data_IF_105873208769
#
_entry.id   IF_105873208769
#
_cell.length_a   1.000
_cell.length_b   1.000
_cell.length_c   1.000
_cell.angle_alpha   90.00
_cell.angle_beta   90.00
_cell.angle_gamma   90.00
#
_symmetry.space_group_name_H-M   'P 1'
#
loop_
_entity.id
_entity.type
_entity.pdbx_description
1 polymer ?
#
# COMPACT_ATOMS: atom_id res chain seq x y z
N UNK A 1 47.98 -6.54 -43.36
CA UNK A 1 47.80 -6.88 -41.80
C UNK A 1 47.66 -6.03 -40.72
N UNK A 2 47.96 -4.89 -41.32
CA UNK A 2 46.69 -3.85 -40.01
C UNK A 2 45.43 -4.50 -39.96
N UNK A 3 45.14 -4.44 -40.83
CA UNK A 3 42.88 -4.41 -41.43
C UNK A 3 42.65 -6.12 -40.93
N UNK A 4 43.49 -7.00 -40.75
CA UNK A 4 43.35 -8.03 -40.61
C UNK A 4 43.63 -8.24 -38.68
N UNK A 5 44.42 -7.56 -37.84
CA UNK A 5 44.27 -7.16 -36.56
C UNK A 5 43.37 -6.61 -36.33
N UNK A 6 42.90 -5.54 -37.08
CA UNK A 6 41.79 -4.58 -35.78
C UNK A 6 40.49 -5.72 -36.33
N UNK A 7 40.22 -6.49 -37.21
CA UNK A 7 39.45 -7.24 -36.96
C UNK A 7 39.33 -8.15 -36.41
N UNK A 8 40.42 -9.28 -36.04
CA UNK A 8 40.36 -10.15 -35.11
C UNK A 8 40.61 -9.23 -33.55
N UNK A 9 40.74 -8.52 -33.56
CA UNK A 9 40.97 -7.76 -31.96
C UNK A 9 39.26 -7.08 -31.76
N UNK A 10 38.67 -6.47 -32.48
CA UNK A 10 37.06 -6.35 -32.65
C UNK A 10 36.38 -7.79 -32.72
N UNK A 11 36.74 -8.73 -33.13
CA UNK A 11 36.16 -10.07 -32.74
C UNK A 11 36.18 -10.79 -31.35
N UNK A 12 37.67 -10.22 -30.59
CA UNK A 12 38.11 -10.89 -29.66
C UNK A 12 37.04 -10.00 -28.40
N UNK A 13 37.10 -8.91 -28.43
CA UNK A 13 36.13 -7.66 -27.81
C UNK A 13 34.75 -8.19 -28.05
N UNK A 14 34.32 -8.22 -28.93
CA UNK A 14 32.76 -9.05 -29.18
C UNK A 14 32.11 -10.91 -27.88
N UNK A 15 33.38 -11.41 -28.25
CA UNK A 15 33.72 -12.49 -27.74
C UNK A 15 33.23 -12.53 -26.07
N UNK A 16 34.63 -11.67 -25.85
CA UNK A 16 34.83 -11.42 -23.91
C UNK A 16 33.41 -10.72 -23.59
N UNK A 17 32.97 -9.51 -23.78
CA UNK A 17 31.49 -8.96 -23.76
C UNK A 17 30.10 -9.91 -23.37
N UNK A 18 30.27 -10.69 -24.86
CA UNK A 18 29.28 -11.69 -24.90
C UNK A 18 29.39 -12.71 -23.90
N UNK A 19 30.45 -12.80 -23.12
CA UNK A 19 30.45 -13.43 -22.05
C UNK A 19 30.38 -13.64 -20.76
N UNK A 20 30.81 -12.21 -20.49
CA UNK A 20 30.39 -11.32 -19.16
C UNK A 20 28.78 -11.36 -19.14
N UNK A 21 28.19 -11.04 -19.97
CA UNK A 21 26.85 -10.40 -20.33
C UNK A 21 25.94 -11.52 -20.00
N UNK A 22 26.51 -13.10 -20.19
CA UNK A 22 26.03 -14.69 -20.15
C UNK A 22 26.15 -14.54 -18.39
N UNK A 23 27.41 -14.71 -18.22
CA UNK A 23 27.17 -14.62 -16.67
C UNK A 23 26.76 -13.99 -15.80
N UNK A 24 26.29 -12.37 -15.67
CA UNK A 24 25.80 -11.80 -15.15
C UNK A 24 24.31 -11.75 -15.17
N UNK A 25 23.88 -12.42 -16.64
CA UNK A 25 22.63 -12.78 -16.40
C UNK A 25 21.76 -13.70 -15.68
N UNK A 26 22.28 -15.00 -15.41
CA UNK A 26 21.89 -15.99 -14.25
C UNK A 26 21.86 -15.80 -12.77
N UNK A 27 22.69 -14.66 -12.61
CA UNK A 27 22.01 -13.63 -11.17
C UNK A 27 20.85 -13.37 -10.43
N UNK A 28 19.50 -13.26 -11.28
CA UNK A 28 18.26 -13.16 -11.35
C UNK A 28 18.03 -13.86 -9.98
N UNK A 29 17.64 -13.25 -9.01
CA UNK A 29 17.32 -14.41 -7.83
C UNK A 29 15.30 -14.89 -8.16
N UNK A 30 15.92 -16.44 -8.33
CA UNK A 30 14.73 -17.12 -8.45
C UNK A 30 13.95 -17.18 -6.60
N UNK A 31 13.36 -16.14 -6.04
CA UNK A 31 12.38 -16.02 -5.34
C UNK A 31 11.94 -16.82 -4.96
N UNK A 32 11.68 -18.07 -4.27
CA UNK A 32 11.00 -19.06 -4.00
C UNK A 32 9.45 -18.60 -4.04
N UNK A 33 8.60 -19.01 -4.38
CA UNK A 33 7.08 -18.50 -4.22
C UNK A 33 6.50 -19.08 -3.05
N UNK A 34 6.91 -17.05 -2.28
CA UNK A 34 6.35 -17.36 -0.70
C UNK A 34 5.01 -18.03 -0.47
N UNK A 35 4.96 -18.84 0.76
CA UNK A 35 3.82 -19.24 1.29
C UNK A 35 2.50 -18.37 1.47
N UNK A 36 1.45 -18.27 1.24
CA UNK A 36 0.17 -17.27 1.54
C UNK A 36 0.00 -17.20 2.67
N UNK A 37 0.44 -15.91 3.41
CA UNK A 37 0.46 -15.70 4.73
C UNK A 37 -0.87 -14.93 4.67
N UNK A 38 -1.70 -14.81 5.67
CA UNK A 38 -2.76 -14.31 6.42
C UNK A 38 -2.86 -13.69 7.52
N UNK A 39 -2.86 -12.38 7.67
CA UNK A 39 -2.42 -11.56 8.97
C UNK A 39 -4.02 -11.14 9.36
N UNK A 40 -4.24 -11.34 10.61
CA UNK A 40 -5.10 -10.99 11.55
C UNK A 40 -5.01 -10.14 12.16
N UNK A 41 -5.88 -8.80 12.26
CA UNK A 41 -5.13 -7.71 13.39
C UNK A 41 -6.27 -8.09 14.72
N UNK A 42 -5.12 -7.15 15.32
CA UNK A 42 -5.88 -6.86 16.50
C UNK A 42 -7.07 -5.77 16.98
N UNK A 43 -7.81 -6.09 18.26
CA UNK A 43 -8.93 -4.81 18.50
C UNK A 43 -7.99 -3.81 17.75
N UNK A 44 -9.27 -2.78 17.44
CA UNK A 44 -8.75 -1.47 16.72
C UNK A 44 -7.50 -1.35 15.99
N UNK A 45 -6.83 -2.41 15.49
CA UNK A 45 -5.70 -2.81 13.93
C UNK A 45 -6.25 -2.73 12.78
N UNK A 46 -7.45 -2.55 12.82
CA UNK A 46 -8.41 -2.37 11.04
C UNK A 46 -9.02 -0.97 10.70
N UNK A 47 -9.09 -0.42 9.85
CA UNK A 47 -9.76 0.77 9.56
C UNK A 47 -11.54 0.23 9.51
N UNK A 48 -12.36 0.94 9.99
CA UNK A 48 -13.40 0.82 10.09
C UNK A 48 -14.09 2.55 9.61
N UNK A 49 -14.92 1.84 8.24
CA UNK A 49 -15.58 2.96 7.63
C UNK A 49 -17.33 3.07 8.06
N UNK A 50 -17.92 4.37 7.78
CA UNK A 50 -19.47 3.91 8.03
C UNK A 50 -19.91 4.64 7.09
N UNK A 51 -21.23 4.65 7.20
CA UNK A 51 -22.09 5.44 6.11
C UNK A 51 -23.24 6.05 7.03
N UNK A 52 -23.88 6.84 7.20
CA UNK A 52 -25.11 7.50 8.31
C UNK A 52 -26.31 7.27 7.19
N UNK A 53 -27.43 6.35 7.26
CA UNK A 53 -28.63 6.83 6.29
C UNK A 53 -29.88 7.09 6.68
N UNK A 54 -29.77 7.89 8.25
CA UNK A 54 -30.59 8.46 8.49
C UNK A 54 -31.16 8.16 10.19
N UNK A 55 -30.18 8.77 11.15
CA UNK A 55 -30.07 8.52 12.57
C UNK A 55 -31.54 8.90 13.18
N UNK A 56 -32.60 8.35 14.06
CA UNK A 56 -33.48 9.29 14.25
C UNK A 56 -33.22 10.22 15.42
N UNK A 57 -31.83 10.31 16.15
CA UNK A 57 -32.11 11.10 17.24
C UNK A 57 -30.45 11.86 17.55
N UNK A 58 -30.37 12.70 17.25
CA UNK A 58 -28.84 13.25 17.43
C UNK A 58 -28.44 13.89 18.75
N UNK A 59 -27.70 13.82 19.74
CA UNK A 59 -27.51 14.20 21.06
C UNK A 59 -26.96 16.27 20.52
N UNK A 60 -26.19 16.22 20.17
CA UNK A 60 -25.71 17.31 19.78
C UNK A 60 -25.64 17.78 18.84
N UNK A 61 -25.70 19.27 18.05
CA UNK A 61 -26.13 19.87 17.08
C UNK A 61 -25.13 19.54 16.04
N UNK A 62 -23.74 19.26 16.37
CA UNK A 62 -22.75 19.73 15.39
C UNK A 62 -22.84 17.66 14.52
N UNK A 63 -23.59 17.01 14.80
CA UNK A 63 -23.90 15.18 14.16
C UNK A 63 -24.65 15.44 12.80
N UNK A 64 -23.83 14.87 12.20
CA UNK A 64 -24.44 14.65 10.91
C UNK A 64 -25.46 13.83 11.13
N UNK A 65 -27.02 13.55 10.36
CA UNK A 65 -27.71 12.31 10.72
C UNK A 65 -27.70 11.88 9.28
N UNK A 66 -26.97 12.17 8.38
CA UNK A 66 -26.97 11.54 7.18
C UNK A 66 -25.59 11.59 6.99
N UNK A 67 -25.18 11.23 5.86
CA UNK A 67 -23.83 11.28 4.76
C UNK A 67 -24.22 10.39 3.20
N UNK A 68 -23.62 11.30 2.52
CA UNK A 68 -23.81 11.69 1.26
C UNK A 68 -22.77 9.74 1.01
N UNK A 69 -21.43 9.75 1.45
CA UNK A 69 -20.76 8.79 1.35
C UNK A 69 -20.03 8.02 2.46
N UNK A 70 -19.49 7.00 2.58
CA UNK A 70 -18.94 6.76 3.55
C UNK A 70 -17.58 7.36 4.03
N UNK A 71 -17.56 7.19 5.30
CA UNK A 71 -16.11 7.88 5.90
C UNK A 71 -16.01 7.48 7.05
N UNK A 72 -14.17 7.45 7.11
CA UNK A 72 -13.46 6.88 8.53
C UNK A 72 -14.12 7.42 9.70
N UNK A 73 -14.69 5.98 10.07
CA UNK A 73 -14.73 6.35 11.56
C UNK A 73 -13.93 5.91 12.47
N UNK A 74 -12.81 4.45 12.16
CA UNK A 74 -11.37 5.14 13.11
C UNK A 74 -10.32 4.49 12.13
N UNK A 75 -9.43 4.94 12.30
CA UNK A 75 -8.90 5.85 12.65
C UNK A 75 -9.19 7.43 11.93
N UNK A 76 -10.10 8.18 12.37
CA UNK A 76 -9.83 9.50 12.02
C UNK A 76 -9.75 10.93 13.20
N UNK A 77 -8.82 11.00 13.61
CA UNK A 77 -7.94 12.35 14.20
C UNK A 77 -8.67 13.16 14.19
N UNK A 78 -9.31 13.76 13.50
CA UNK A 78 -10.20 14.75 13.72
C UNK A 78 -11.51 14.76 14.25
N UNK A 79 -11.93 13.47 14.55
CA UNK A 79 -13.44 13.31 15.11
C UNK A 79 -12.90 13.23 16.96
N UNK A 80 -11.29 12.93 17.20
CA UNK A 80 -10.98 12.68 18.94
C UNK A 80 -10.83 14.38 19.46
N UNK A 81 -11.12 15.12 18.55
CA UNK A 81 -10.92 17.04 18.66
C UNK A 81 -12.42 16.88 19.56
N UNK A 82 -12.44 17.95 20.70
CA UNK A 82 -13.20 18.05 21.79
C UNK A 82 -14.87 18.53 21.38
N UNK A 83 -14.89 19.37 20.33
CA UNK A 83 -15.41 19.47 19.60
C UNK A 83 -16.69 18.25 19.04
N UNK A 84 -15.88 17.70 17.91
CA UNK A 84 -16.40 16.33 17.32
C UNK A 84 -16.28 15.31 18.22
N UNK A 85 -15.82 15.15 19.56
CA UNK A 85 -16.17 14.03 20.10
C UNK A 85 -16.63 13.71 21.16
N UNK A 86 -17.27 15.17 21.71
CA UNK A 86 -18.56 14.94 22.09
C UNK A 86 -19.70 14.62 21.56
N UNK A 87 -19.71 14.81 20.07
CA UNK A 87 -20.44 13.88 19.04
C UNK A 87 -20.48 12.75 19.06
N UNK A 88 -19.19 11.90 19.19
CA UNK A 88 -18.84 10.83 19.03
C UNK A 88 -19.54 10.10 20.44
N UNK A 89 -19.28 10.63 21.55
CA UNK A 89 -20.08 9.91 22.42
C UNK A 89 -21.12 9.69 23.05
N UNK A 90 -21.99 9.76 21.81
CA UNK A 90 -23.40 8.95 21.76
C UNK A 90 -23.43 7.72 20.25
N UNK A 91 -22.64 8.19 19.46
CA UNK A 91 -22.61 6.40 18.45
C UNK A 91 -22.27 5.06 19.44
N UNK A 92 -21.92 4.85 20.29
CA UNK A 92 -21.55 3.68 21.57
C UNK A 92 -22.67 4.20 22.02
N UNK A 93 -23.10 4.99 22.63
CA UNK A 93 -24.34 4.51 23.42
C UNK A 93 -25.90 4.47 23.34
N UNK A 94 -26.11 4.46 22.06
CA UNK A 94 -27.34 3.70 21.36
C UNK A 94 -27.20 2.81 19.72
#
# INVERSE_FOLDING_TARGET
>A
MRLALLRLFLVLVFLLASCDARWFGKFGRQQPKGLPVILVPGDGGSQLESNLTGKPTVVHYVCSKQTADYFDLWLNLQLFTPLTRLQLDHWIIR
#
